data_IF_760250310453
#
_entry.id   IF_760250310453
#
_cell.length_a   1.000
_cell.length_b   1.000
_cell.length_c   1.000
_cell.angle_alpha   90.00
_cell.angle_beta   90.00
_cell.angle_gamma   90.00
#
_symmetry.space_group_name_H-M   'P 1'
#
loop_
_entity.id
_entity.type
_entity.pdbx_description
1 polymer ?
#
# COMPACT_ATOMS: atom_id res chain seq x y z
N UNK A 1 -0.61 -1.65 0.51
CA UNK A 1 -1.61 -0.96 0.38
C UNK A 1 -3.31 -1.18 -0.25
N UNK A 2 -2.84 -1.47 -1.39
CA UNK A 2 -3.95 -1.73 -2.78
C UNK A 2 -4.76 -3.28 -1.71
N UNK A 3 -4.20 -4.43 -1.72
CA UNK A 3 -4.76 -4.98 -1.29
C UNK A 3 -5.63 -5.05 -0.11
N UNK A 4 -5.29 -4.14 1.36
CA UNK A 4 -5.95 -3.97 1.97
C UNK A 4 -7.03 -2.69 1.86
N UNK A 5 -6.84 -2.04 0.72
CA UNK A 5 -7.79 -0.92 0.48
C UNK A 5 -9.37 -1.45 -0.05
N UNK A 6 -8.64 -2.74 -1.23
CA UNK A 6 -9.70 -3.81 -1.41
C UNK A 6 -10.57 -4.32 -0.54
N UNK A 7 -9.49 -5.17 0.15
CA UNK A 7 -10.59 -6.09 1.62
C UNK A 7 -11.57 -4.58 2.32
N UNK A 8 -10.96 -3.67 2.76
CA UNK A 8 -11.71 -2.75 3.45
C UNK A 8 -13.34 -2.03 2.78
N UNK A 9 -12.87 -2.24 1.70
CA UNK A 9 -14.23 -1.81 0.62
C UNK A 9 -15.80 -2.73 0.83
N UNK A 10 -14.97 -3.94 0.71
CA UNK A 10 -15.82 -4.55 0.68
C UNK A 10 -16.10 -5.72 2.34
N UNK A 11 -15.43 -5.39 3.26
CA UNK A 11 -15.60 -5.95 4.43
C UNK A 11 -15.41 -5.16 5.44
N UNK A 12 -15.31 -3.77 5.38
CA UNK A 12 -15.54 -2.86 6.98
C UNK A 12 -15.77 -1.26 6.15
N UNK A 13 -16.37 -0.40 6.98
CA UNK A 13 -16.64 1.00 7.43
C UNK A 13 -15.15 1.76 7.38
N UNK A 14 -14.07 0.91 7.50
CA UNK A 14 -12.87 1.82 8.01
C UNK A 14 -12.31 2.54 6.26
N UNK A 15 -11.80 3.71 6.78
CA UNK A 15 -11.22 4.50 5.95
C UNK A 15 -9.60 4.80 6.41
N UNK A 16 -9.34 4.81 7.79
CA UNK A 16 -8.08 5.11 8.09
C UNK A 16 -6.97 4.13 7.84
N UNK A 17 -5.98 4.39 7.34
CA UNK A 17 -4.89 3.53 7.41
C UNK A 17 -3.36 4.02 7.74
N UNK A 18 -2.99 2.77 8.48
CA UNK A 18 -1.33 3.23 8.83
C UNK A 18 -0.55 2.31 8.06
N UNK A 19 0.48 3.44 7.67
CA UNK A 19 1.72 2.33 7.05
C UNK A 19 2.98 3.46 7.69
N UNK A 20 4.14 2.39 7.50
CA UNK A 20 5.85 2.93 8.18
C UNK A 20 6.38 3.20 6.91
N UNK A 21 6.04 3.41 5.88
CA UNK A 21 6.59 3.64 4.26
C UNK A 21 6.20 5.56 4.03
N UNK A 22 7.37 6.00 4.59
CA UNK A 22 6.94 7.71 4.22
C UNK A 22 7.03 8.12 3.29
N UNK A 23 7.74 7.07 2.08
CA UNK A 23 7.62 7.39 0.76
C UNK A 23 6.63 7.27 0.07
N UNK A 24 5.71 6.60 0.37
CA UNK A 24 4.64 5.85 0.04
C UNK A 24 3.51 7.16 0.48
N UNK A 25 3.55 7.84 1.51
CA UNK A 25 2.51 8.47 1.82
C UNK A 25 2.90 10.03 0.81
N UNK A 26 4.50 10.25 0.70
CA UNK A 26 4.52 11.32 -0.10
C UNK A 26 4.25 10.84 -1.70
N UNK A 27 4.29 9.60 -2.07
CA UNK A 27 4.10 9.53 -3.31
C UNK A 27 2.39 9.82 -3.55
N UNK A 28 1.14 9.44 -3.15
CA UNK A 28 -0.06 9.90 -2.59
C UNK A 28 -0.43 10.98 -2.41
N UNK A 29 0.63 12.39 -1.96
CA UNK A 29 0.27 13.59 -1.52
C UNK A 29 0.71 14.44 -2.82
N UNK A 30 1.61 13.74 -3.94
CA UNK A 30 2.42 14.54 -4.57
C UNK A 30 2.66 13.47 -5.98
N UNK A 31 1.91 12.99 -6.60
CA UNK A 31 1.77 11.80 -8.04
C UNK A 31 2.62 12.11 -9.27
N UNK A 32 2.68 13.56 -9.04
CA UNK A 32 3.48 14.24 -10.33
C UNK A 32 4.55 14.08 -10.16
N UNK A 33 4.87 14.12 -8.84
CA UNK A 33 6.46 13.91 -8.68
C UNK A 33 7.24 12.63 -8.69
N UNK A 34 6.61 11.24 -8.75
CA UNK A 34 6.67 10.67 -8.75
C UNK A 34 6.24 9.77 -10.03
N UNK A 35 6.97 10.31 -11.14
CA UNK A 35 6.33 9.66 -12.48
C UNK A 35 6.60 8.14 -12.97
N UNK A 36 7.54 7.98 -12.65
CA UNK A 36 7.80 6.47 -12.63
C UNK A 36 7.59 5.52 -12.31
N UNK A 37 6.31 5.71 -10.84
CA UNK A 37 5.23 5.03 -9.97
C UNK A 37 4.01 5.45 -10.91
N UNK A 38 4.04 6.21 -11.61
CA UNK A 38 2.49 6.06 -12.07
C UNK A 38 1.20 5.36 -12.12
N UNK A 39 2.07 4.56 -12.86
CA UNK A 39 1.01 3.29 -13.17
C UNK A 39 0.52 2.06 -11.85
N UNK A 40 1.72 2.41 -11.15
CA UNK A 40 1.40 1.58 -10.05
C UNK A 40 0.77 2.71 -8.55
N UNK A 41 0.67 3.81 -8.90
CA UNK A 41 -0.29 4.75 -8.35
C UNK A 41 -1.92 5.00 -8.58
N UNK A 42 -1.71 4.56 -10.31
CA UNK A 42 -3.56 4.63 -10.41
C UNK A 42 -4.31 4.23 -9.88
N UNK A 43 -4.10 2.66 -9.76
CA UNK A 43 -4.61 1.81 -9.22
C UNK A 43 -4.94 2.08 -7.39
N UNK A 44 -4.41 2.75 -7.13
CA UNK A 44 -4.23 3.04 -5.35
C UNK A 44 -5.05 4.38 -5.48
N UNK A 45 -5.21 5.14 -6.34
CA UNK A 45 -6.05 6.78 -6.48
C UNK A 45 -6.82 5.90 -6.59
N UNK A 46 -7.41 5.67 -7.94
CA UNK A 46 -9.03 4.60 -8.51
C UNK A 46 -9.59 4.33 -6.83
N UNK A 47 -8.79 3.46 -6.37
CA UNK A 47 -9.41 2.84 -4.87
C UNK A 47 -9.67 4.42 -3.69
N UNK A 48 -9.03 5.37 -3.80
CA UNK A 48 -9.48 6.32 -2.57
C UNK A 48 -10.11 7.09 -3.16
N UNK A 49 -10.60 7.17 -4.57
CA UNK A 49 -11.88 7.80 -4.87
C UNK A 49 -13.05 6.97 -4.10
N UNK A 50 -12.99 5.94 -3.55
CA UNK A 50 -13.94 4.90 -2.87
C UNK A 50 -14.40 5.08 -1.45
N UNK A 51 -13.40 6.19 -1.38
CA UNK A 51 -13.22 6.18 0.21
C UNK A 51 -13.55 8.13 0.77
N UNK A 52 -14.90 8.21 0.89
CA UNK A 52 -15.53 9.63 0.93
C UNK A 52 -14.56 10.64 2.36
N UNK A 53 -14.03 9.77 3.58
CA UNK A 53 -13.12 10.23 4.39
C UNK A 53 -11.51 9.15 4.61
N UNK A 54 -11.31 8.81 3.26
CA UNK A 54 -9.94 8.93 3.21
C UNK A 54 -9.03 9.10 4.04
N UNK A 55 -8.36 8.70 5.26
CA UNK A 55 -6.90 9.18 5.77
C UNK A 55 -5.89 7.73 6.11
N UNK A 56 -4.69 9.05 5.67
CA UNK A 56 -3.22 7.62 5.74
C UNK A 56 -2.65 8.61 6.68
N UNK A 57 -2.13 7.68 7.69
CA UNK A 57 -1.21 7.93 8.51
C UNK A 57 0.04 7.27 8.28
N UNK A 58 1.55 8.10 9.07
CA UNK A 58 2.46 7.47 9.00
C UNK A 58 2.84 6.78 10.59
N UNK A 59 3.10 5.55 10.65
CA UNK A 59 2.91 4.42 11.78
C UNK A 59 4.55 4.59 11.90
N UNK A 60 5.32 4.54 12.41
CA UNK A 60 6.72 4.43 13.39
C UNK A 60 6.61 2.44 13.21
N UNK A 61 7.88 2.29 12.22
CA UNK A 61 7.84 0.58 11.91
C UNK A 61 7.81 0.11 13.11
N UNK A 62 7.90 -0.10 14.84
CA UNK A 62 8.01 -0.21 15.93
C UNK A 62 6.90 -0.27 16.20
N UNK A 63 6.13 0.34 15.58
CA UNK A 63 4.02 0.00 16.38
C UNK A 63 3.71 -0.55 14.80
N UNK A 64 4.17 -0.89 13.78
CA UNK A 64 3.66 -1.88 13.03
C UNK A 64 4.34 -2.94 12.63
N UNK A 65 4.51 -3.93 13.90
CA UNK A 65 4.67 -4.78 13.66
C UNK A 65 4.48 -6.36 13.41
N UNK A 66 2.83 -6.15 13.18
CA UNK A 66 2.40 -7.35 12.41
C UNK A 66 2.35 -7.14 10.99
N UNK A 67 2.23 -6.15 10.08
CA UNK A 67 2.62 -6.10 8.66
C UNK A 67 4.00 -6.14 8.55
N UNK A 68 5.36 -5.56 9.53
CA UNK A 68 6.60 -5.90 9.44
C UNK A 68 6.81 -7.50 9.15
N UNK A 69 6.05 -8.07 10.08
CA UNK A 69 6.12 -9.62 10.31
C UNK A 69 5.83 -10.37 8.90
N UNK A 70 4.45 -9.72 8.31
CA UNK A 70 4.16 -10.36 7.42
C UNK A 70 4.74 -9.99 6.36
N UNK A 71 5.34 -9.07 6.33
CA UNK A 71 6.15 -8.69 5.38
C UNK A 71 7.71 -9.25 5.28
N UNK A 72 8.45 -9.20 5.94
CA UNK A 72 9.24 -10.51 6.58
C UNK A 72 9.37 -11.82 6.21
N UNK A 73 8.23 -12.35 6.93
CA UNK A 73 7.62 -13.82 6.77
C UNK A 73 7.65 -14.19 5.24
N UNK A 74 6.83 -12.96 4.27
CA UNK A 74 6.54 -13.31 2.85
C UNK A 74 7.99 -13.25 1.68
N UNK A 75 8.75 -12.69 2.33
CA UNK A 75 10.08 -12.42 1.68
C UNK A 75 11.29 -13.76 1.90
N UNK A 76 10.83 -14.17 3.49
CA UNK A 76 11.73 -15.53 3.80
C UNK A 76 11.34 -16.59 2.36
N UNK A 77 10.15 -16.43 2.53
CA UNK A 77 9.86 -17.84 1.35
C UNK A 77 10.47 -18.22 0.05
N UNK A 78 11.53 -18.86 0.07
CA UNK A 78 12.12 -19.39 -0.96
C UNK A 78 11.29 -19.43 -2.46
N UNK A 79 10.07 -19.99 -2.28
CA UNK A 79 9.16 -20.04 -3.59
C UNK A 79 8.81 -19.08 -4.58
N UNK A 80 8.55 -19.11 -5.44
CA UNK A 80 8.27 -18.06 -6.95
C UNK A 80 7.08 -17.32 -6.77
N UNK A 81 6.85 -16.64 -5.71
CA UNK A 81 6.14 -16.11 -5.65
C UNK A 81 5.50 -15.51 -7.27
N UNK A 82 4.65 -15.53 -7.37
CA UNK A 82 3.78 -15.10 -8.43
C UNK A 82 3.31 -14.01 -8.17
N UNK A 83 3.62 -12.60 -8.61
CA UNK A 83 3.13 -11.16 -8.60
C UNK A 83 2.13 -11.23 -9.78
N UNK A 84 0.72 -11.17 -8.83
CA UNK A 84 -0.45 -10.83 -10.02
C UNK A 84 -0.18 -9.02 -10.16
N UNK A 85 0.42 -9.07 -11.47
CA UNK A 85 0.52 -7.47 -12.31
C UNK A 85 1.33 -6.27 -11.77
N UNK A 86 2.87 -6.53 -11.56
CA UNK A 86 3.44 -5.92 -11.68
C UNK A 86 4.98 -6.00 -11.96
N UNK A 87 5.95 -5.76 -13.20
CA UNK A 87 7.63 -6.36 -13.19
C UNK A 87 8.03 -5.60 -11.84
N UNK A 88 8.84 -6.69 -11.43
CA UNK A 88 10.29 -6.35 -10.26
C UNK A 88 11.48 -5.25 -11.29
N UNK A 89 11.70 -4.09 -11.02
CA UNK A 89 12.20 -3.33 -11.26
C UNK A 89 14.04 -4.23 -10.65
N UNK A 90 14.47 -4.39 -11.51
CA UNK A 90 16.55 -4.55 -11.70
C UNK A 90 16.43 -3.47 -10.98
#
# INVERSE_FOLDING_TARGET
MRWAMENMLQHSTCQSFGTDCKKLIAMIKEPRAWSSFATKLERIETLMICFPDFNIIHVPRARNQFSDFLAKTVRSFHRKIHFIGCFIPV
#
